data_IF_737831521187
#
_entry.id   IF_737831521187
#
_cell.length_a   1.000
_cell.length_b   1.000
_cell.length_c   1.000
_cell.angle_alpha   90.00
_cell.angle_beta   90.00
_cell.angle_gamma   90.00
#
_symmetry.space_group_name_H-M   'P 1'
#
loop_
_entity.id
_entity.type
_entity.pdbx_description
1 polymer ?
#
# COMPACT_ATOMS: atom_id res chain seq x y z
N UNK A 1 16.73 14.02 18.63
CA UNK A 1 15.70 12.75 17.85
C UNK A 1 15.97 12.45 16.14
N UNK A 2 16.69 13.55 15.60
CA UNK A 2 16.49 13.35 13.85
C UNK A 2 17.52 12.01 14.02
N UNK A 3 18.51 11.83 14.96
CA UNK A 3 19.86 10.98 15.01
C UNK A 3 19.13 9.31 15.73
N UNK A 4 17.98 9.43 16.17
CA UNK A 4 17.43 8.04 17.18
C UNK A 4 16.43 7.49 15.64
N UNK A 5 15.62 8.64 14.39
CA UNK A 5 15.04 8.15 13.11
C UNK A 5 15.98 7.78 12.92
N UNK A 6 17.29 8.70 12.32
CA UNK A 6 17.95 7.88 11.25
C UNK A 6 18.39 6.24 11.85
N UNK A 7 18.51 6.28 13.11
CA UNK A 7 18.97 4.85 13.45
C UNK A 7 17.79 3.73 13.28
N UNK A 8 16.77 4.33 13.46
CA UNK A 8 15.21 3.58 13.41
C UNK A 8 15.26 3.50 11.49
N UNK A 9 15.39 4.27 10.52
CA UNK A 9 15.19 4.28 9.52
C UNK A 9 16.30 3.31 8.60
N UNK A 10 16.64 3.33 9.14
CA UNK A 10 18.16 2.44 8.90
C UNK A 10 18.26 1.04 9.06
N UNK A 11 17.49 0.29 10.75
CA UNK A 11 16.86 -0.86 10.85
C UNK A 11 15.87 -0.76 9.88
N UNK A 12 14.83 -0.22 9.86
CA UNK A 12 13.66 -0.40 8.30
C UNK A 12 14.43 -0.56 7.27
N UNK A 13 15.09 0.10 6.53
CA UNK A 13 15.70 -0.39 5.50
C UNK A 13 16.84 -1.63 5.37
N UNK A 14 17.21 -2.37 6.45
CA UNK A 14 17.41 -3.25 6.31
C UNK A 14 16.17 -4.38 6.32
N UNK A 15 15.71 -4.38 7.32
CA UNK A 15 14.44 -5.01 7.02
C UNK A 15 13.60 -5.16 5.70
N UNK A 16 13.70 -4.70 5.01
CA UNK A 16 13.12 -4.30 3.61
C UNK A 16 14.20 -4.54 3.18
N UNK A 17 15.55 -4.28 2.61
CA UNK A 17 16.21 -5.21 1.88
C UNK A 17 16.40 -6.82 1.95
N UNK A 18 16.19 -7.31 3.38
CA UNK A 18 16.51 -8.73 2.87
C UNK A 18 14.79 -9.27 2.47
N UNK A 19 13.53 -8.33 2.70
CA UNK A 19 12.15 -8.69 1.96
C UNK A 19 12.25 -8.53 0.42
N UNK A 20 12.93 -7.67 -0.01
CA UNK A 20 13.34 -7.45 -1.13
C UNK A 20 13.84 -8.55 -1.85
N UNK A 21 15.02 -8.32 -1.80
CA UNK A 21 16.20 -10.03 -1.88
C UNK A 21 15.12 -11.00 -2.14
N UNK A 22 14.63 -11.86 -0.91
CA UNK A 22 13.38 -12.52 -1.03
C UNK A 22 12.61 -13.00 -2.13
N UNK A 23 11.96 -11.35 -2.47
CA UNK A 23 11.16 -11.59 -3.45
C UNK A 23 11.72 -11.43 -4.86
N UNK A 24 12.22 -10.97 -5.18
CA UNK A 24 13.27 -10.82 -6.51
C UNK A 24 13.67 -12.13 -6.98
N UNK A 25 13.77 -12.75 -6.51
CA UNK A 25 13.96 -14.42 -7.42
C UNK A 25 12.55 -14.73 -7.90
N UNK A 26 13.27 -15.31 -9.22
CA UNK A 26 11.91 -15.46 -10.26
C UNK A 26 10.50 -16.67 -9.31
N UNK A 27 11.07 -17.33 -8.48
CA UNK A 27 10.71 -18.39 -7.67
C UNK A 27 10.43 -18.36 -6.32
N UNK A 28 9.90 -17.30 -5.75
CA UNK A 28 9.47 -17.34 -4.05
C UNK A 28 9.44 -18.35 -3.62
N UNK A 29 10.40 -18.77 -2.57
CA UNK A 29 10.44 -19.80 -1.51
C UNK A 29 9.00 -19.24 -0.61
N UNK A 30 7.86 -20.24 -0.55
CA UNK A 30 6.94 -20.01 0.45
C UNK A 30 7.45 -20.35 2.00
N UNK A 31 8.84 -21.02 1.87
CA UNK A 31 9.21 -21.28 3.66
C UNK A 31 9.89 -19.69 3.71
N UNK A 32 10.21 -19.07 3.14
CA UNK A 32 10.46 -17.55 3.29
C UNK A 32 9.00 -15.97 3.36
N UNK A 33 7.95 -16.81 3.39
CA UNK A 33 6.39 -15.99 4.02
C UNK A 33 6.89 -15.29 5.23
N UNK A 34 6.98 -16.62 5.93
CA UNK A 34 6.97 -16.33 7.53
C UNK A 34 8.13 -15.13 7.64
N UNK A 35 8.77 -15.68 7.73
CA UNK A 35 9.89 -14.43 7.48
C UNK A 35 9.89 -13.05 7.21
N UNK A 36 9.40 -12.91 6.07
CA UNK A 36 9.01 -11.64 5.46
C UNK A 36 7.44 -10.94 6.36
N UNK A 37 6.91 -12.03 6.67
CA UNK A 37 6.02 -11.36 7.92
C UNK A 37 5.96 -10.48 8.95
N UNK A 38 7.06 -11.41 9.75
CA UNK A 38 8.06 -11.22 10.77
C UNK A 38 8.56 -9.63 10.81
N UNK A 39 9.55 -9.72 9.28
CA UNK A 39 10.18 -8.40 9.24
C UNK A 39 9.27 -7.12 9.02
N UNK A 40 7.96 -7.64 8.22
CA UNK A 40 6.75 -6.39 8.51
C UNK A 40 6.50 -5.84 9.31
N UNK A 41 5.87 -7.23 10.38
CA UNK A 41 5.50 -6.97 11.77
C UNK A 41 6.56 -5.76 12.16
N UNK A 42 7.76 -6.10 12.53
CA UNK A 42 8.90 -5.23 13.16
C UNK A 42 8.85 -4.10 12.62
N UNK A 43 9.17 -3.40 10.68
CA UNK A 43 8.73 -2.49 10.21
C UNK A 43 7.75 -1.76 11.44
N UNK A 44 6.56 -1.97 10.93
CA UNK A 44 5.09 -1.74 12.01
C UNK A 44 5.24 -1.13 13.08
N UNK A 45 5.92 -2.13 13.70
CA UNK A 45 6.98 -1.70 15.20
C UNK A 45 7.34 -0.24 15.78
N UNK A 46 8.66 -0.49 14.94
CA UNK A 46 9.49 0.56 14.92
C UNK A 46 8.42 1.89 13.86
N UNK A 47 7.43 1.95 12.99
CA UNK A 47 6.62 3.27 12.51
C UNK A 47 5.97 3.60 14.03
N UNK A 48 5.20 2.37 14.66
CA UNK A 48 4.51 3.32 15.82
C UNK A 48 5.47 3.71 16.91
N UNK A 49 6.75 3.56 17.21
CA UNK A 49 7.41 4.14 17.92
C UNK A 49 8.07 4.91 17.53
N UNK A 50 8.29 5.58 16.14
CA UNK A 50 8.58 6.67 15.24
C UNK A 50 7.18 7.87 15.72
N UNK A 51 6.41 7.45 15.29
CA UNK A 51 4.80 8.14 15.84
C UNK A 51 5.20 8.39 17.26
N UNK A 52 4.98 7.55 17.73
CA UNK A 52 4.77 8.51 19.24
C UNK A 52 5.84 9.04 20.11
N UNK A 53 7.15 8.95 19.61
CA UNK A 53 8.30 9.87 19.78
C UNK A 53 8.29 11.39 19.58
N UNK A 54 7.30 11.42 18.60
CA UNK A 54 6.45 12.80 18.49
C UNK A 54 6.29 13.93 19.42
N UNK A 55 5.74 12.76 20.44
CA UNK A 55 4.99 13.13 22.10
C UNK A 55 5.90 13.97 22.52
N UNK A 56 7.31 13.28 22.59
CA UNK A 56 8.79 13.92 23.14
C UNK A 56 8.99 15.52 23.07
N UNK A 57 8.47 15.59 21.60
CA UNK A 57 8.59 17.44 21.05
C UNK A 57 7.50 18.05 21.29
N UNK A 58 6.38 17.47 21.36
CA UNK A 58 5.23 18.23 21.86
C UNK A 58 5.42 18.36 23.52
N UNK A 59 6.34 18.29 24.52
CA UNK A 59 6.24 18.58 25.83
C UNK A 59 7.36 19.31 25.70
N UNK A 60 8.32 20.15 24.99
CA UNK A 60 8.58 21.34 24.40
C UNK A 60 7.85 22.67 24.55
N UNK A 61 8.11 23.60 25.25
CA UNK A 61 7.58 24.95 25.24
C UNK A 61 8.07 25.76 23.97
N UNK A 62 7.05 26.63 23.20
CA UNK A 62 7.80 27.36 22.19
C UNK A 62 9.25 28.13 22.96
N UNK A 63 9.84 29.11 23.81
CA UNK A 63 10.93 29.56 24.68
C UNK A 63 11.72 28.21 24.62
N UNK A 64 11.58 27.11 24.87
CA UNK A 64 12.66 26.48 24.57
C UNK A 64 13.05 25.97 23.52
N UNK A 65 12.27 26.08 22.60
CA UNK A 65 12.63 25.60 21.08
C UNK A 65 13.56 26.81 20.24
N UNK A 66 12.87 27.95 20.70
CA UNK A 66 13.72 29.28 20.53
C UNK A 66 15.24 29.29 20.59
N UNK A 67 15.71 28.96 22.01
CA UNK A 67 17.00 28.45 22.74
C UNK A 67 18.08 28.10 21.81
N UNK A 68 17.44 27.40 21.32
CA UNK A 68 18.28 26.13 19.82
C UNK A 68 18.06 26.15 18.21
N UNK A 69 17.02 27.17 18.18
CA UNK A 69 16.31 26.96 16.41
C UNK A 69 17.37 27.38 15.86
N UNK A 70 18.52 28.47 16.02
CA UNK A 70 19.29 29.18 14.94
C UNK A 70 20.26 28.09 14.68
N UNK A 71 20.44 26.76 15.84
CA UNK A 71 21.42 26.09 15.94
C UNK A 71 20.56 24.79 14.38
N UNK A 72 19.74 24.58 14.35
CA UNK A 72 18.94 24.01 13.52
C UNK A 72 19.08 24.47 11.73
N UNK A 73 19.00 25.34 11.56
CA UNK A 73 19.43 25.84 10.14
C UNK A 73 20.52 25.43 9.22
N UNK A 74 20.39 24.69 8.33
CA UNK A 74 19.60 24.74 7.68
C UNK A 74 18.65 23.44 7.60
N UNK A 75 19.00 22.56 8.82
CA UNK A 75 18.52 21.58 8.25
C UNK A 75 17.07 20.99 8.24
N UNK A 76 16.53 19.85 8.22
CA UNK A 76 14.96 19.56 7.60
C UNK A 76 14.75 18.25 7.33
N UNK A 77 14.03 17.79 7.97
CA UNK A 77 13.48 16.33 7.68
C UNK A 77 13.02 16.18 6.37
N UNK A 78 12.64 16.73 5.65
CA UNK A 78 12.94 16.42 3.83
C UNK A 78 14.29 16.36 3.45
N UNK A 79 15.44 16.40 4.04
CA UNK A 79 16.61 16.04 3.55
C UNK A 79 17.20 14.63 4.17
N UNK A 80 15.94 13.55 4.74
CA UNK A 80 16.62 12.52 5.11
C UNK A 80 16.46 11.51 4.11
N UNK A 81 17.75 11.32 3.73
CA UNK A 81 17.87 10.25 2.42
C UNK A 81 17.44 8.90 2.81
N UNK A 82 17.34 8.22 3.94
CA UNK A 82 16.89 7.00 4.36
C UNK A 82 15.87 6.83 4.96
N UNK A 83 14.47 8.17 4.66
CA UNK A 83 13.34 8.40 4.57
C UNK A 83 12.76 8.39 3.34
N UNK A 84 13.88 8.72 2.47
CA UNK A 84 13.34 8.84 0.67
C UNK A 84 13.40 7.27 0.25
N UNK A 85 14.75 6.60 0.76
CA UNK A 85 14.92 5.51 0.45
C UNK A 85 13.90 4.71 0.71
N UNK A 86 13.21 4.84 2.53
CA UNK A 86 12.00 3.71 2.73
C UNK A 86 10.96 3.93 1.77
N UNK A 87 10.57 5.31 1.30
CA UNK A 87 9.47 5.58 0.34
C UNK A 87 9.53 4.67 -0.38
N UNK A 88 10.88 5.08 -1.35
CA UNK A 88 10.88 4.18 -2.69
C UNK A 88 11.05 2.55 -2.47
N UNK A 89 11.55 2.17 -1.41
CA UNK A 89 11.58 0.40 -1.50
C UNK A 89 9.71 -0.01 -1.12
N UNK A 90 9.26 0.58 0.01
CA UNK A 90 7.74 0.08 -0.25
C UNK A 90 7.26 1.01 -1.19
N UNK A 91 7.55 1.22 -2.35
CA UNK A 91 6.81 2.10 -3.46
C UNK A 91 5.66 3.12 -3.49
N UNK A 92 5.97 4.05 -2.23
CA UNK A 92 5.53 5.05 -2.77
C UNK A 92 5.53 5.69 -4.04
N UNK A 93 4.39 6.18 -4.40
CA UNK A 93 4.40 6.74 -6.02
C UNK A 93 5.22 8.61 -5.49
N UNK A 94 5.32 9.09 -6.26
CA UNK A 94 6.37 10.69 -6.19
C UNK A 94 4.96 11.44 -6.00
N UNK A 95 4.00 11.31 -6.62
CA UNK A 95 3.08 11.99 -6.73
C UNK A 95 2.21 12.35 -5.65
N UNK A 96 2.19 10.74 -4.85
CA UNK A 96 1.49 11.06 -3.88
C UNK A 96 2.07 10.75 -2.27
N UNK A 97 3.48 11.74 -2.62
CA UNK A 97 3.82 12.35 -1.39
C UNK A 97 3.57 13.02 -1.09
N UNK A 98 4.15 14.04 0.03
CA UNK A 98 3.59 14.65 1.47
C UNK A 98 4.83 15.86 0.66
N UNK A 99 4.00 17.11 -0.57
CA UNK A 99 5.11 18.32 -0.79
C UNK A 99 4.72 19.60 0.05
N UNK A 100 5.82 19.57 0.40
CA UNK A 100 5.97 21.72 1.10
C UNK A 100 6.12 22.00 0.66
N UNK A 101 5.29 23.44 0.65
CA UNK A 101 5.44 24.66 -0.20
C UNK A 101 5.78 24.42 -1.76
N UNK A 102 4.98 23.32 -2.10
CA UNK A 102 4.88 22.85 -3.09
C UNK A 102 5.80 22.45 -4.40
N UNK A 103 6.90 22.43 -3.62
CA UNK A 103 8.21 21.73 -4.00
C UNK A 103 8.38 20.64 -4.10
N UNK A 104 9.07 19.87 -5.48
CA UNK A 104 9.46 18.20 -5.02
C UNK A 104 10.65 18.29 -3.78
N UNK A 105 10.79 16.88 -3.27
CA UNK A 105 11.68 16.93 -2.06
C UNK A 105 12.67 16.70 -2.74
N UNK A 106 13.24 16.64 -3.66
CA UNK A 106 14.78 16.68 -4.61
C UNK A 106 15.33 18.27 -4.46
N UNK A 107 14.60 19.12 -4.39
CA UNK A 107 15.27 20.46 -4.15
C UNK A 107 15.67 20.92 -3.24
N UNK A 108 15.82 19.75 -1.61
CA UNK A 108 16.23 19.95 -0.55
C UNK A 108 17.30 19.04 -0.23
N UNK A 109 17.68 18.35 -1.49
CA UNK A 109 18.74 17.06 -1.19
C UNK A 109 19.60 17.48 -1.99
N UNK A 110 21.41 17.75 -1.70
CA UNK A 110 22.54 17.94 -2.03
C UNK A 110 22.45 16.76 -3.30
N UNK A 111 23.69 17.25 -4.51
CA UNK A 111 23.82 16.83 -5.55
C UNK A 111 24.19 15.04 -5.50
N UNK A 112 24.92 14.19 -3.87
CA UNK A 112 25.13 12.96 -3.98
C UNK A 112 23.89 12.57 -3.18
N UNK A 113 23.33 12.85 -2.56
CA UNK A 113 22.16 12.60 -2.22
C UNK A 113 20.98 12.28 -2.99
N UNK A 114 21.11 13.11 -4.04
CA UNK A 114 19.65 13.15 -5.07
C UNK A 114 20.42 11.75 -5.86
N UNK A 115 21.55 11.22 -6.24
CA UNK A 115 22.02 10.40 -6.97
C UNK A 115 21.86 9.25 -6.35
N UNK A 116 21.67 9.31 -4.46
CA UNK A 116 21.31 7.66 -3.94
C UNK A 116 19.75 7.95 -4.13
N UNK A 117 19.43 8.99 -3.88
CA UNK A 117 17.75 8.75 -4.06
C UNK A 117 17.55 7.81 -5.12
N UNK A 118 17.75 8.70 -5.98
CA UNK A 118 17.90 8.39 -7.75
C UNK A 118 17.73 6.66 -8.17
N UNK A 119 19.10 6.74 -7.26
CA UNK A 119 19.37 5.13 -7.26
C UNK A 119 18.51 4.26 -6.83
N UNK A 120 17.54 4.56 -5.35
CA UNK A 120 16.63 3.79 -4.86
C UNK A 120 15.17 3.79 -5.88
N UNK A 121 14.88 4.63 -6.48
CA UNK A 121 13.71 4.79 -7.44
C UNK A 121 14.07 3.25 -8.24
N UNK A 122 15.18 3.20 -9.18
CA UNK A 122 15.45 2.28 -10.67
C UNK A 122 14.72 1.00 -9.87
N UNK A 123 14.98 1.03 -8.74
CA UNK A 123 14.71 -0.60 -8.11
C UNK A 123 13.55 -1.23 -7.95
N UNK A 124 12.83 -2.66 -8.34
CA UNK A 124 11.90 -2.72 -7.70
C UNK A 124 11.60 -2.22 -6.24
N UNK A 125 10.32 -1.72 -6.44
CA UNK A 125 9.74 -1.77 -5.31
C UNK A 125 8.94 -3.16 -4.36
N UNK A 126 9.41 -3.04 -2.77
CA UNK A 126 8.19 -4.25 -1.99
C UNK A 126 6.69 -4.33 -2.88
N UNK A 127 6.18 -3.33 -3.42
CA UNK A 127 4.43 -3.42 -3.77
C UNK A 127 4.72 -4.16 -5.13
N UNK A 128 5.93 -3.60 -6.02
CA UNK A 128 6.29 -4.40 -7.17
C UNK A 128 6.64 -5.57 -7.49
N UNK A 129 7.20 -6.12 -6.39
CA UNK A 129 7.77 -7.34 -6.27
C UNK A 129 6.48 -8.63 -5.66
N UNK A 130 5.85 -7.92 -4.70
CA UNK A 130 4.50 -8.53 -4.07
C UNK A 130 3.61 -8.73 -5.65
N UNK A 131 2.98 -7.67 -6.56
CA UNK A 131 2.28 -7.49 -7.82
C UNK A 131 3.01 -8.93 -8.20
N UNK A 132 4.14 -8.89 -8.58
CA UNK A 132 4.83 -10.14 -9.60
C UNK A 132 4.30 -11.30 -9.02
N UNK A 133 4.65 -11.91 -7.78
CA UNK A 133 4.68 -12.76 -6.45
C UNK A 133 3.08 -13.01 -6.59
N UNK A 134 2.33 -12.21 -6.60
CA UNK A 134 0.65 -12.74 -6.62
C UNK A 134 0.41 -13.00 -7.77
N UNK A 135 0.45 -12.50 -8.95
CA UNK A 135 0.26 -12.71 -10.48
C UNK A 135 1.15 -14.57 -10.99
N UNK A 136 1.90 -14.78 -10.00
CA UNK A 136 2.43 -16.29 -10.45
C UNK A 136 1.56 -17.46 -9.45
N UNK A 137 0.89 -16.62 -9.21
CA UNK A 137 -0.39 -17.57 -7.60
C UNK A 137 -0.86 -18.91 -8.50
N UNK A 138 -0.47 -19.93 -8.49
CA UNK A 138 -0.83 -21.09 -9.28
C UNK A 138 -2.25 -22.07 -9.03
N UNK A 139 -2.55 -22.67 -9.78
CA UNK A 139 -3.90 -23.19 -9.73
C UNK A 139 -5.23 -22.08 -10.41
N UNK A 140 -5.06 -20.95 -10.61
CA UNK A 140 -6.61 -20.35 -10.29
C UNK A 140 -6.83 -21.05 -12.34
N UNK A 141 -6.41 -21.83 -12.87
CA UNK A 141 -6.83 -22.45 -13.95
C UNK A 141 -6.26 -23.96 -13.74
N UNK A 142 -7.14 -24.90 -13.41
CA UNK A 142 -7.33 -26.39 -13.33
C UNK A 142 -7.55 -27.37 -14.88
N UNK A 143 -7.15 -27.70 -15.66
CA UNK A 143 -7.09 -28.49 -16.73
C UNK A 143 -8.31 -27.91 -17.63
N UNK A 144 -9.77 -28.54 -18.01
CA UNK A 144 -10.38 -27.63 -18.47
C UNK A 144 -11.24 -26.54 -17.27
N UNK A 145 -11.40 -26.12 -16.18
CA UNK A 145 -12.27 -25.60 -15.80
C UNK A 145 -11.35 -24.20 -14.90
N UNK A 146 -11.94 -23.25 -15.03
CA UNK A 146 -11.14 -21.89 -14.49
C UNK A 146 -11.79 -21.43 -13.27
N UNK A 147 -11.03 -21.75 -12.22
CA UNK A 147 -11.85 -21.67 -10.73
C UNK A 147 -12.45 -20.26 -11.12
N UNK A 148 -12.04 -18.80 -12.07
CA UNK A 148 -13.05 -17.17 -12.09
C UNK A 148 -13.90 -17.72 -13.04
N UNK A 149 -14.33 -18.28 -13.43
CA UNK A 149 -15.35 -19.05 -14.24
C UNK A 149 -16.61 -19.49 -13.84
N UNK A 150 -16.10 -20.16 -13.06
CA UNK A 150 -16.99 -20.97 -11.60
C UNK A 150 -17.73 -19.92 -10.98
N UNK A 151 -16.45 -19.31 -9.73
CA UNK A 151 -16.70 -18.22 -9.05
C UNK A 151 -17.12 -16.95 -9.56
N UNK A 152 -17.28 -16.05 -10.84
CA UNK A 152 -18.21 -15.63 -11.72
C UNK A 152 -19.77 -15.69 -11.31
N UNK A 153 -19.93 -17.51 -11.85
CA UNK A 153 -21.35 -18.15 -12.15
C UNK A 153 -21.78 -18.13 -10.58
N UNK A 154 -20.98 -18.58 -10.21
CA UNK A 154 -21.24 -18.82 -7.97
C UNK A 154 -21.99 -17.25 -8.29
N UNK A 155 -20.72 -16.16 -7.72
CA UNK A 155 -21.23 -14.94 -7.34
C UNK A 155 -22.76 -14.06 -8.31
N UNK A 156 -22.56 -14.34 -9.81
CA UNK A 156 -23.63 -13.90 -10.33
C UNK A 156 -25.56 -14.60 -10.11
N UNK A 157 -25.59 -15.75 -9.85
CA UNK A 157 -26.85 -16.77 -8.90
C UNK A 157 -26.68 -15.95 -7.28
N UNK A 158 -25.81 -16.00 -6.60
CA UNK A 158 -26.15 -15.33 -5.42
C UNK A 158 -26.62 -13.82 -5.33
N UNK A 159 -26.18 -12.92 -6.30
CA UNK A 159 -26.25 -11.46 -6.62
C UNK A 159 -28.09 -11.77 -7.00
N UNK A 160 -28.19 -12.76 -8.06
CA UNK A 160 -29.67 -12.44 -8.48
C UNK A 160 -30.49 -12.92 -7.43
N UNK A 161 -30.19 -13.72 -6.65
CA UNK A 161 -30.95 -14.60 -5.66
C UNK A 161 -31.24 -13.79 -4.52
N UNK A 162 -30.12 -12.83 -3.89
CA UNK A 162 -30.39 -11.82 -3.19
C UNK A 162 -31.23 -10.71 -3.29
N UNK A 163 -31.28 -10.60 -4.55
CA UNK A 163 -31.91 -9.32 -5.33
C UNK A 163 -33.43 -9.03 -5.56
N UNK A 164 -33.49 -10.69 -5.89
CA UNK A 164 -34.92 -11.50 -5.47
C UNK A 164 -35.58 -11.44 -4.26
N UNK A 165 -34.96 -11.77 -3.34
CA UNK A 165 -35.33 -11.76 -2.38
C UNK A 165 -35.99 -10.71 -1.75
N UNK A 166 -34.72 -9.55 -2.04
CA UNK A 166 -35.08 -8.06 -1.38
C UNK A 166 -36.55 -7.68 -2.03
N UNK A 167 -36.98 -8.17 -3.38
CA UNK A 167 -37.76 -7.31 -4.56
C UNK A 167 -39.18 -7.99 -3.85
N UNK A 168 -39.19 -9.16 -3.57
CA UNK A 168 -40.28 -10.34 -3.65
C UNK A 168 -40.63 -9.98 -1.32
N UNK A 169 -39.42 -9.89 -0.98
CA UNK A 169 -40.49 -9.55 0.31
C UNK A 169 -41.33 -8.56 0.63
N UNK A 170 -42.25 -9.29 1.37
CA UNK A 170 -43.96 -8.36 1.67
C UNK A 170 -43.56 -7.98 2.91
N UNK A 171 -42.39 -8.17 3.64
CA UNK A 171 -42.66 -7.18 4.96
C UNK A 171 -41.46 -6.10 5.27
N UNK A 172 -40.81 -6.02 3.76
CA UNK A 172 -39.81 -4.53 3.82
C UNK A 172 -40.82 -3.53 3.19
N UNK A 173 -40.73 -2.29 3.55
CA UNK A 173 -41.20 -1.09 2.99
C UNK A 173 -40.21 -0.79 1.95
N UNK A 174 -41.43 0.17 1.02
CA UNK A 174 -40.63 0.59 -0.33
C UNK A 174 -39.06 1.04 0.27
N UNK A 175 -38.91 1.49 1.12
CA UNK A 175 -37.77 3.08 1.55
C UNK A 175 -36.75 1.61 2.00
N UNK A 176 -37.42 0.81 2.70
CA UNK A 176 -36.49 -0.47 2.84
C UNK A 176 -35.66 -0.91 1.86
N UNK A 177 -36.55 -1.73 1.15
CA UNK A 177 -36.03 -1.85 -0.21
C UNK A 177 -35.52 -1.16 -1.06
N UNK A 178 -35.45 -0.02 -1.26
CA UNK A 178 -34.77 0.78 -1.66
C UNK A 178 -33.15 1.13 -1.34
N UNK A 179 -33.31 0.90 0.11
CA UNK A 179 -31.86 0.99 0.85
C UNK A 179 -31.32 -0.51 0.60
N UNK A 180 -31.72 -1.26 0.99
CA UNK A 180 -31.23 -2.73 0.70
C UNK A 180 -30.88 -2.95 -1.07
N UNK A 181 -31.23 -2.31 -1.86
CA UNK A 181 -31.07 -2.27 -3.30
C UNK A 181 -29.71 -1.63 -3.52
N UNK A 182 -29.69 -0.37 -3.12
CA UNK A 182 -28.44 0.16 -2.61
C UNK A 182 -27.45 -0.25 -2.61
N UNK A 183 -27.81 -0.90 -1.19
CA UNK A 183 -26.42 -1.43 -0.87
C UNK A 183 -26.08 -2.72 -1.50
N UNK A 184 -26.90 -3.30 -1.96
CA UNK A 184 -26.96 -4.27 -3.37
C UNK A 184 -25.84 -3.95 -4.12
N UNK A 185 -26.34 -3.02 -4.92
CA UNK A 185 -25.68 -2.12 -6.05
C UNK A 185 -24.19 -1.89 -6.07
N UNK A 186 -23.89 -1.43 -4.23
CA UNK A 186 -22.36 -1.46 -3.86
C UNK A 186 -21.31 -2.75 -3.89
N UNK A 187 -22.51 -3.62 -3.46
CA UNK A 187 -21.82 -5.01 -3.23
C UNK A 187 -21.96 -5.69 -5.19
N UNK A 188 -22.49 -5.57 -5.62
CA UNK A 188 -22.55 -5.83 -7.19
C UNK A 188 -20.97 -5.25 -7.74
N UNK A 189 -21.16 -3.72 -7.27
CA UNK A 189 -20.24 -2.77 -8.17
C UNK A 189 -18.41 -3.42 -7.28
N UNK A 190 -18.66 -3.90 -6.64
CA UNK A 190 -17.55 -4.45 -5.84
C UNK A 190 -17.00 -6.07 -6.31
N UNK A 191 -18.04 -6.95 -6.28
CA UNK A 191 -17.58 -7.98 -7.76
C UNK A 191 -16.81 -7.91 -8.60
N UNK A 192 -17.68 -6.61 -9.49
CA UNK A 192 -16.94 -6.06 -10.74
C UNK A 192 -15.84 -6.18 -10.87
N UNK A 193 -14.89 -5.18 -9.99
CA UNK A 193 -13.46 -5.13 -9.76
C UNK A 193 -12.88 -6.08 -10.05
N UNK A 194 -13.32 -7.45 -9.37
CA UNK A 194 -12.29 -8.79 -9.00
C UNK A 194 -12.85 -9.67 -10.31
N UNK A 195 -14.12 -9.44 -11.11
CA UNK A 195 -14.77 -10.30 -11.77
C UNK A 195 -14.41 -9.72 -13.43
N UNK A 196 -14.49 -8.26 -13.42
CA UNK A 196 -14.78 -7.42 -15.19
C UNK A 196 -13.30 -7.03 -15.05
N UNK A 197 -12.55 -7.30 -16.41
CA UNK A 197 -10.96 -6.40 -16.26
C UNK A 197 -11.06 -5.19 -16.70
N UNK A 198 -12.72 -4.82 -17.43
CA UNK A 198 -12.79 -3.37 -18.29
C UNK A 198 -13.34 -2.52 -16.50
N UNK A 199 -14.03 -3.03 -15.80
CA UNK A 199 -13.97 -2.24 -14.58
C UNK A 199 -13.15 -1.70 -13.84
N UNK A 200 -12.22 -2.88 -13.50
CA UNK A 200 -11.09 -2.92 -12.86
C UNK A 200 -10.06 -1.89 -13.34
N UNK A 201 -9.74 -2.03 -14.84
CA UNK A 201 -9.10 -0.87 -15.76
C UNK A 201 -9.13 0.53 -15.17
N UNK A 202 -10.72 1.09 -15.37
CA UNK A 202 -11.30 2.14 -14.60
C UNK A 202 -10.54 3.02 -13.22
N UNK A 203 -10.86 1.81 -12.20
CA UNK A 203 -10.42 2.10 -11.21
C UNK A 203 -8.74 2.05 -11.09
N UNK A 204 -8.06 1.53 -11.77
CA UNK A 204 -6.63 1.72 -12.25
C UNK A 204 -6.24 2.86 -12.87
N UNK A 205 -7.04 3.13 -13.63
CA UNK A 205 -6.75 4.65 -14.43
C UNK A 205 -7.01 5.89 -13.35
N UNK A 206 -8.15 5.59 -12.61
CA UNK A 206 -9.00 6.55 -11.78
C UNK A 206 -7.59 6.84 -10.42
N UNK A 207 -6.72 5.95 -9.97
CA UNK A 207 -5.87 5.86 -9.24
C UNK A 207 -6.26 5.30 -8.09
N UNK A 208 -7.50 4.77 -8.12
CA UNK A 208 -8.43 4.30 -7.19
C UNK A 208 -8.41 3.00 -6.60
N UNK A 209 -7.22 2.19 -8.13
CA UNK A 209 -6.86 1.01 -7.62
C UNK A 209 -5.09 1.10 -7.85
N UNK A 210 -4.43 0.06 -7.45
CA UNK A 210 -3.46 -0.15 -7.72
C UNK A 210 -2.65 -1.05 -8.64
N UNK A 211 -3.50 -2.50 -7.89
CA UNK A 211 -2.84 -3.71 -8.11
C UNK A 211 -3.12 -4.48 -10.41
N UNK A 212 -2.53 -4.92 -10.29
CA UNK A 212 -3.09 -5.94 -11.95
C UNK A 212 -4.07 -6.04 -11.70
N UNK A 213 -4.87 -6.28 -12.91
CA UNK A 213 -6.04 -7.86 -12.82
C UNK A 213 -5.83 -8.47 -12.71
N UNK A 214 -4.82 -9.30 -12.50
CA UNK A 214 -4.11 -10.59 -12.14
C UNK A 214 -3.68 -10.46 -11.09
N UNK A 215 -2.95 -10.11 -10.28
CA UNK A 215 -2.58 -9.78 -8.96
C UNK A 215 -4.01 -9.46 -8.32
N UNK A 216 -5.02 -8.60 -9.12
CA UNK A 216 -6.00 -8.31 -7.74
C UNK A 216 -6.92 -10.01 -7.48
N UNK A 217 -6.86 -10.62 -8.76
CA UNK A 217 -7.34 -11.86 -8.46
C UNK A 217 -6.86 -13.07 -7.68
N UNK A 218 -5.94 -12.84 -7.53
CA UNK A 218 -4.83 -13.51 -6.42
C UNK A 218 -4.95 -13.10 -5.36
N UNK A 219 -5.17 -11.86 -4.44
CA UNK A 219 -4.87 -11.42 -3.95
C UNK A 219 -6.32 -11.76 -3.05
#
# INVERSE_FOLDING_TARGET
THQVYELWFKQIIYELDSILKMFSVKNVDESNIGTSISRLNRIIEIQKILVDQIRVLETMTPMDFLDFRDFLVPASGFQSVQFRKIENKLGLLSEKRYSYGGENYKSYLNKADNKEVHKSEDGNSLFVLIEKWLERTPFLNWGKTSFWNEYETAVKKMLSDDRGIIETNKKLSDNEKKKYLNEYKKTEKSFGVVLNEKEHSKLVESGSWRLSYKATQAA
#
